data_IF_898585564886
#
_entry.id   IF_898585564886
#
_cell.length_a   1.000
_cell.length_b   1.000
_cell.length_c   1.000
_cell.angle_alpha   90.00
_cell.angle_beta   90.00
_cell.angle_gamma   90.00
#
_symmetry.space_group_name_H-M   'P 1'
#
loop_
_entity.id
_entity.type
_entity.pdbx_description
1 polymer ?
#
# COMPACT_ATOMS: atom_id res chain seq x y z
N UNK A 1 9.67 9.35 1.93
CA UNK A 1 9.51 10.45 2.43
C UNK A 1 8.56 11.11 2.19
N UNK A 2 8.11 12.37 3.10
CA UNK A 2 7.02 13.24 2.66
C UNK A 2 7.16 14.52 3.52
N UNK A 3 6.51 15.45 3.15
CA UNK A 3 6.83 16.88 3.71
C UNK A 3 5.40 17.39 2.77
N UNK A 4 5.04 18.02 4.33
CA UNK A 4 3.64 19.19 4.42
C UNK A 4 3.71 20.61 4.81
N UNK A 5 3.24 21.53 4.71
CA UNK A 5 2.98 22.29 5.33
C UNK A 5 2.41 22.68 6.46
N UNK A 6 2.95 23.21 7.47
CA UNK A 6 2.43 23.61 8.85
C UNK A 6 0.64 23.65 8.96
N UNK A 7 -0.06 24.41 8.08
CA UNK A 7 -1.35 24.94 7.76
C UNK A 7 -2.16 23.69 7.22
N UNK A 8 -1.61 23.04 6.18
CA UNK A 8 -2.09 21.51 5.85
C UNK A 8 -1.95 20.71 6.85
N UNK A 9 -1.47 20.81 7.62
CA UNK A 9 -1.03 19.50 8.53
C UNK A 9 -2.14 20.10 9.69
N UNK A 10 -2.10 21.09 10.20
CA UNK A 10 -3.12 21.66 11.36
C UNK A 10 -4.55 21.51 11.19
N UNK A 11 -4.82 21.52 9.60
CA UNK A 11 -6.48 21.57 8.97
C UNK A 11 -7.05 20.63 8.96
N UNK A 12 -6.03 19.41 9.24
CA UNK A 12 -6.33 17.59 9.39
C UNK A 12 -6.48 16.83 10.92
N UNK A 13 -6.00 18.17 11.59
CA UNK A 13 -5.49 17.82 12.90
C UNK A 13 -4.76 16.94 12.75
N UNK A 14 -3.48 16.78 12.16
CA UNK A 14 -2.73 15.72 12.21
C UNK A 14 -2.33 14.34 11.62
N UNK A 15 -1.65 13.52 12.50
CA UNK A 15 -1.58 11.91 12.26
C UNK A 15 -2.63 11.89 13.38
N UNK A 16 -3.72 10.74 12.69
CA UNK A 16 -4.39 9.93 14.13
C UNK A 16 -3.81 8.76 14.94
N UNK A 17 -3.16 9.30 15.82
CA UNK A 17 -2.64 8.64 17.11
C UNK A 17 -3.35 7.41 17.76
N UNK A 18 -4.31 7.49 16.95
CA UNK A 18 -5.23 6.14 17.36
C UNK A 18 -4.60 4.85 16.49
N UNK A 19 -3.66 5.06 15.71
CA UNK A 19 -3.45 4.26 14.75
C UNK A 19 -2.04 3.88 14.87
N UNK A 20 -1.59 2.51 14.93
CA UNK A 20 -0.26 1.75 15.00
C UNK A 20 0.25 1.58 13.95
N UNK A 21 -0.20 1.57 12.75
CA UNK A 21 0.32 1.32 11.38
C UNK A 21 -0.88 1.76 10.05
N UNK A 22 -0.16 2.40 9.19
CA UNK A 22 -0.72 2.98 8.10
C UNK A 22 -1.34 4.85 8.21
N UNK A 23 -1.01 5.16 9.42
CA UNK A 23 -1.39 6.47 10.16
C UNK A 23 -0.80 7.79 8.76
N UNK A 24 0.15 7.10 8.15
CA UNK A 24 0.70 8.23 7.15
C UNK A 24 -0.49 8.25 6.27
N UNK A 25 -0.85 6.75 5.34
CA UNK A 25 -2.23 6.42 4.45
C UNK A 25 -3.43 7.05 4.26
N UNK A 26 -3.51 6.74 5.76
CA UNK A 26 -4.87 7.64 6.40
C UNK A 26 -4.89 9.08 5.99
N UNK A 27 -3.75 9.72 6.83
CA UNK A 27 -3.52 11.01 6.44
C UNK A 27 -3.43 11.47 5.40
N UNK A 28 -2.72 10.64 4.11
CA UNK A 28 -3.15 11.52 3.01
C UNK A 28 -3.60 10.41 2.01
N UNK A 29 -5.17 10.22 2.58
CA UNK A 29 -6.33 10.09 1.96
C UNK A 29 -7.07 11.15 2.76
N UNK A 30 -7.05 11.52 4.14
CA UNK A 30 -7.80 12.54 4.41
C UNK A 30 -7.62 13.84 3.79
N UNK A 31 -6.37 14.04 3.58
CA UNK A 31 -5.75 14.97 2.51
C UNK A 31 -6.24 15.40 1.12
N UNK A 32 -6.39 14.40 0.53
CA UNK A 32 -6.79 14.57 -0.64
C UNK A 32 -8.95 14.17 -0.96
N UNK A 33 -9.04 13.88 0.31
CA UNK A 33 -11.14 14.16 0.51
C UNK A 33 -11.19 15.43 1.12
N UNK A 34 -10.12 16.44 1.48
CA UNK A 34 -10.31 17.80 1.96
C UNK A 34 -9.65 18.54 0.69
N UNK A 35 -9.54 18.21 -0.44
CA UNK A 35 -9.19 18.71 -1.88
C UNK A 35 -8.02 19.39 -1.71
N UNK A 36 -7.01 18.63 -1.25
CA UNK A 36 -5.25 18.99 -0.94
C UNK A 36 -4.94 18.77 -1.93
N UNK A 37 -3.93 18.96 -2.93
CA UNK A 37 -2.98 18.42 -3.81
C UNK A 37 -2.19 17.25 -3.19
N UNK A 38 -1.50 16.46 -3.17
CA UNK A 38 -0.52 15.52 -3.51
C UNK A 38 0.19 15.31 -4.39
N UNK A 39 1.89 15.50 -4.86
CA UNK A 39 2.51 16.23 -5.22
C UNK A 39 3.45 14.63 -5.66
N UNK A 40 4.00 13.83 -6.19
CA UNK A 40 5.09 13.31 -6.76
C UNK A 40 6.32 13.95 -6.98
N UNK A 41 7.00 14.20 -5.99
CA UNK A 41 8.42 15.05 -6.24
C UNK A 41 9.21 14.05 -6.77
N UNK A 42 10.14 13.22 -8.32
CA UNK A 42 10.63 12.49 -8.58
C UNK A 42 12.21 12.72 -8.15
N UNK A 43 12.72 13.98 -8.26
CA UNK A 43 13.76 14.50 -8.16
C UNK A 43 14.76 14.65 -6.57
N UNK A 44 13.44 14.83 -5.74
CA UNK A 44 14.34 14.37 -4.19
C UNK A 44 14.06 13.40 -3.82
N UNK A 45 14.98 12.39 -3.73
CA UNK A 45 15.75 11.24 -3.62
C UNK A 45 16.29 11.03 -2.18
N UNK A 46 15.55 9.89 -1.33
CA UNK A 46 16.11 9.68 0.12
C UNK A 46 16.43 8.26 0.21
N UNK A 47 17.69 7.82 1.20
CA UNK A 47 17.91 6.46 1.19
C UNK A 47 16.97 5.73 2.57
N UNK A 48 16.71 4.84 2.74
CA UNK A 48 16.15 4.59 3.57
C UNK A 48 16.79 3.51 4.36
N UNK A 49 17.51 3.49 5.48
CA UNK A 49 18.40 2.26 6.09
C UNK A 49 17.85 1.68 7.01
N UNK A 50 16.96 0.70 6.80
CA UNK A 50 16.01 -0.11 6.94
C UNK A 50 16.89 -1.73 6.98
N UNK A 51 17.42 -2.36 8.13
CA UNK A 51 17.79 -3.03 7.90
C UNK A 51 16.47 -3.94 7.88
N UNK A 52 16.59 -5.25 6.96
CA UNK A 52 15.25 -6.18 6.85
C UNK A 52 15.70 -7.66 7.12
N UNK A 53 15.68 -8.16 7.98
CA UNK A 53 15.73 -9.74 7.96
C UNK A 53 14.31 -10.31 7.35
N UNK A 54 14.18 -11.70 6.85
CA UNK A 54 13.29 -12.17 6.09
C UNK A 54 11.64 -12.26 7.12
N UNK A 55 12.12 -12.89 8.12
CA UNK A 55 11.44 -12.49 9.34
C UNK A 55 10.48 -11.48 9.95
N UNK A 56 11.14 -10.40 9.53
CA UNK A 56 10.75 -9.05 10.30
C UNK A 56 10.24 -8.38 8.93
N UNK A 57 10.74 -8.57 7.38
CA UNK A 57 9.54 -8.64 6.28
C UNK A 57 8.27 -8.95 6.64
N UNK A 58 8.36 -10.42 6.73
CA UNK A 58 6.78 -10.74 6.86
C UNK A 58 6.12 -10.25 7.90
N UNK A 59 6.84 -10.19 9.38
CA UNK A 59 6.00 -9.62 10.18
C UNK A 59 5.38 -8.10 10.23
N UNK A 60 6.34 -7.27 9.25
CA UNK A 60 5.82 -5.84 8.97
C UNK A 60 5.17 -5.90 7.65
N UNK A 61 4.90 -6.72 6.54
CA UNK A 61 4.23 -6.96 5.52
C UNK A 61 2.50 -7.33 6.38
N UNK A 62 2.45 -8.59 7.22
CA UNK A 62 1.50 -9.02 7.85
C UNK A 62 0.66 -7.76 8.55
N UNK A 63 1.44 -7.37 9.93
CA UNK A 63 1.13 -6.45 11.05
C UNK A 63 0.71 -5.37 10.67
N UNK A 64 1.52 -4.89 10.23
CA UNK A 64 1.66 -3.26 9.64
C UNK A 64 1.62 -3.16 8.68
N UNK A 65 1.10 -3.56 7.69
CA UNK A 65 0.48 -3.47 6.52
C UNK A 65 -0.62 -4.15 6.09
N UNK A 66 -0.81 -5.67 5.89
CA UNK A 66 -1.94 -6.48 5.18
C UNK A 66 -2.82 -5.80 6.11
N UNK A 67 -3.23 -6.68 7.40
CA UNK A 67 -4.08 -6.46 8.17
C UNK A 67 -4.40 -4.69 8.50
N UNK A 68 -3.65 -3.99 8.85
CA UNK A 68 -4.17 -2.29 8.81
C UNK A 68 -4.80 -1.85 7.72
N UNK A 69 -4.03 -2.05 6.58
CA UNK A 69 -4.75 -1.79 5.28
C UNK A 69 -5.82 -2.42 4.82
N UNK A 70 -6.43 -3.54 5.17
CA UNK A 70 -7.26 -4.12 5.06
C UNK A 70 -8.80 -3.58 5.71
N UNK A 71 -8.24 -3.34 7.05
CA UNK A 71 -9.37 -2.80 8.07
C UNK A 71 -9.47 -1.13 7.81
N UNK A 72 -8.73 -0.50 7.43
CA UNK A 72 -8.49 0.94 6.72
C UNK A 72 -9.58 1.51 5.46
N UNK A 73 -9.42 0.51 4.68
CA UNK A 73 -10.21 0.09 3.27
C UNK A 73 -11.46 -0.30 3.87
N UNK A 74 -11.84 -1.08 4.78
CA UNK A 74 -13.42 -1.70 4.82
C UNK A 74 -13.89 -0.23 5.67
N UNK A 75 -13.19 0.42 6.06
CA UNK A 75 -13.62 2.06 7.11
C UNK A 75 -14.06 2.82 6.35
N UNK A 76 -13.59 3.12 5.10
CA UNK A 76 -13.84 3.33 3.74
C UNK A 76 -12.78 4.66 3.45
N UNK A 77 -11.55 4.52 4.46
CA UNK A 77 -10.69 5.42 4.23
C UNK A 77 -9.42 5.20 3.70
N UNK A 78 -9.59 4.65 2.26
CA UNK A 78 -8.93 4.47 1.42
C UNK A 78 -8.55 3.91 0.32
N UNK A 79 -8.76 3.88 -0.89
CA UNK A 79 -8.87 3.36 -2.35
C UNK A 79 -8.19 1.92 -2.61
N UNK A 80 -9.59 1.42 -2.82
CA UNK A 80 -9.01 0.01 -3.57
C UNK A 80 -8.59 0.49 -5.07
N UNK A 81 -7.64 -0.35 -5.58
CA UNK A 81 -6.83 -0.36 -6.65
C UNK A 81 -5.99 0.86 -6.89
N UNK A 82 -5.26 1.69 -5.95
CA UNK A 82 -4.01 2.61 -6.06
C UNK A 82 -3.24 1.43 -4.95
N UNK A 83 -1.66 1.75 -4.64
CA UNK A 83 -0.95 1.54 -3.99
C UNK A 83 -0.87 -0.34 -4.08
N UNK A 84 -0.39 -0.83 -2.67
CA UNK A 84 -0.65 -2.35 -3.07
C UNK A 84 -1.87 -3.40 -3.32
N UNK A 85 -3.23 -2.56 -3.82
CA UNK A 85 -4.37 -2.97 -4.08
C UNK A 85 -4.29 -3.20 -4.92
N UNK A 86 -3.53 -2.85 -6.52
CA UNK A 86 -3.65 -2.76 -7.65
C UNK A 86 -3.94 -3.93 -8.42
N UNK A 87 -5.15 -3.85 -9.42
CA UNK A 87 -5.53 -4.97 -10.28
C UNK A 87 -4.35 -6.40 -10.59
N UNK A 88 -3.15 -6.13 -10.86
CA UNK A 88 -2.20 -6.96 -10.67
C UNK A 88 -1.86 -7.64 -9.44
N UNK A 89 -1.49 -6.95 -8.13
CA UNK A 89 -1.80 -7.19 -7.16
C UNK A 89 -2.73 -8.28 -6.48
N UNK A 90 -3.79 -7.70 -6.89
CA UNK A 90 -5.12 -8.73 -6.80
C UNK A 90 -5.10 -9.80 -7.32
N UNK A 91 -4.93 -10.48 -8.39
CA UNK A 91 -4.68 -11.12 -9.18
C UNK A 91 -3.51 -12.07 -8.74
N UNK A 92 -2.91 -11.64 -8.51
CA UNK A 92 -1.82 -12.77 -8.45
C UNK A 92 -1.96 -13.09 -6.86
N UNK A 93 -2.50 -12.74 -5.76
CA UNK A 93 -2.77 -12.95 -4.15
C UNK A 93 -3.74 -14.08 -4.62
N UNK A 94 -4.63 -13.60 -5.84
CA UNK A 94 -5.88 -14.89 -6.38
C UNK A 94 -5.30 -16.05 -6.84
N UNK A 95 -4.46 -16.02 -7.55
CA UNK A 95 -3.56 -16.94 -8.26
C UNK A 95 -2.51 -17.57 -6.94
N UNK A 96 -2.18 -16.88 -6.32
CA UNK A 96 -1.08 -17.93 -5.32
C UNK A 96 -2.02 -18.39 -4.26
N UNK A 97 -3.16 -18.64 -4.30
CA UNK A 97 -4.62 -19.18 -3.47
C UNK A 97 -4.69 -20.46 -4.57
N UNK A 98 -4.91 -20.08 -5.43
CA UNK A 98 -5.30 -21.34 -6.71
C UNK A 98 -3.93 -22.47 -6.75
N UNK A 99 -3.01 -21.72 -6.66
CA UNK A 99 -1.67 -22.79 -6.64
C UNK A 99 -1.65 -22.81 -5.47
N UNK A 100 -1.64 -22.90 -4.13
CA UNK A 100 -1.81 -23.19 -2.97
C UNK A 100 -2.75 -24.77 -2.78
N UNK A 101 -3.82 -24.59 -3.53
CA UNK A 101 -4.96 -25.18 -3.12
C UNK A 101 -4.63 -26.10 -4.11
N UNK A 102 -4.35 -26.15 -5.52
CA UNK A 102 -3.32 -27.17 -6.42
C UNK A 102 -2.75 -28.24 -5.91
N UNK A 103 -1.85 -27.62 -5.31
CA UNK A 103 -0.08 -28.11 -4.69
C UNK A 103 -1.04 -28.99 -3.76
N UNK A 104 -1.63 -28.59 -2.58
CA UNK A 104 -2.20 -29.70 -1.22
C UNK A 104 -3.00 -30.78 -2.09
N UNK A 105 -3.71 -30.44 -3.08
CA UNK A 105 -4.27 -31.05 -4.13
C UNK A 105 -3.75 -32.27 -4.44
N UNK A 106 -2.55 -32.44 -4.43
CA UNK A 106 -1.78 -32.84 -5.77
C UNK A 106 -1.36 -34.63 -5.17
N UNK A 107 -1.65 -34.65 -3.74
CA UNK A 107 -1.32 -36.32 -2.87
C UNK A 107 -2.63 -36.93 -2.85
N UNK A 108 -3.77 -36.16 -3.16
CA UNK A 108 -4.92 -36.83 -3.61
C UNK A 108 -5.39 -37.07 -4.98
N UNK A 109 -5.28 -35.74 -5.67
CA UNK A 109 -5.64 -35.99 -6.95
C UNK A 109 -4.34 -35.43 -8.12
N UNK A 110 -3.32 -36.49 -7.99
CA UNK A 110 -2.04 -36.04 -9.27
C UNK A 110 -2.25 -35.34 -10.31
N UNK A 111 -3.79 -35.25 -10.59
CA UNK A 111 -3.70 -34.33 -11.67
C UNK A 111 -4.02 -32.87 -11.47
N UNK A 112 -4.03 -32.47 -10.42
CA UNK A 112 -3.54 -31.17 -9.87
C UNK A 112 -2.54 -30.34 -9.90
N UNK A 113 -1.61 -31.34 -10.32
CA UNK A 113 -0.04 -30.69 -10.11
C UNK A 113 -0.11 -30.08 -11.71
N UNK A 114 -0.45 -30.16 -12.99
CA UNK A 114 -0.47 -28.95 -14.04
C UNK A 114 -1.19 -27.58 -13.24
N UNK A 115 -2.38 -28.00 -13.22
CA UNK A 115 -2.97 -26.99 -12.31
C UNK A 115 -2.09 -25.64 -11.63
N UNK A 116 -1.74 -26.62 -10.36
CA UNK A 116 -0.53 -25.91 -9.42
C UNK A 116 0.96 -24.78 -9.98
N UNK A 117 1.16 -25.82 -11.53
CA UNK A 117 2.35 -25.37 -11.73
C UNK A 117 1.60 -23.64 -13.15
N UNK A 118 0.03 -24.28 -13.99
CA UNK A 118 -0.85 -23.18 -14.42
C UNK A 118 -0.76 -21.39 -13.51
N UNK A 119 -0.87 -22.00 -11.59
CA UNK A 119 -0.95 -20.92 -10.93
C UNK A 119 0.08 -20.12 -10.86
N UNK A 120 0.66 -21.14 -10.54
CA UNK A 120 2.32 -20.54 -10.16
C UNK A 120 2.91 -19.42 -11.35
N UNK A 121 2.60 -19.87 -13.06
CA UNK A 121 2.73 -19.07 -13.81
C UNK A 121 1.98 -18.04 -13.76
N UNK A 122 0.96 -18.09 -13.62
CA UNK A 122 -0.41 -16.80 -13.74
C UNK A 122 -0.02 -15.81 -12.64
N UNK A 123 0.53 -16.37 -11.66
CA UNK A 123 1.18 -15.17 -10.22
C UNK A 123 2.46 -14.70 -10.69
N UNK A 124 3.16 -15.45 -11.41
CA UNK A 124 4.45 -14.85 -12.19
C UNK A 124 4.07 -13.76 -12.99
N UNK A 125 3.39 -13.96 -13.97
CA UNK A 125 2.77 -13.25 -14.69
C UNK A 125 2.74 -11.83 -14.40
N UNK A 126 1.89 -12.20 -13.81
CA UNK A 126 0.98 -10.65 -12.90
C UNK A 126 2.33 -9.66 -12.19
N UNK A 127 3.16 -11.04 -11.84
CA UNK A 127 4.81 -9.92 -11.37
C UNK A 127 5.57 -9.81 -12.65
N UNK A 128 5.44 -9.79 -13.44
CA UNK A 128 6.28 -9.77 -14.56
C UNK A 128 7.47 -8.54 -14.92
N UNK A 129 6.97 -7.31 -14.57
CA UNK A 129 7.30 -6.07 -14.55
C UNK A 129 8.56 -6.24 -13.17
N UNK A 130 8.14 -6.75 -12.08
CA UNK A 130 9.24 -6.78 -11.24
C UNK A 130 10.07 -8.36 -10.91
N UNK A 131 9.60 -9.13 -12.01
CA UNK A 131 10.45 -9.92 -12.59
C UNK A 131 11.08 -9.95 -13.42
N UNK A 132 11.46 -9.09 -14.18
CA UNK A 132 12.02 -8.41 -15.11
C UNK A 132 12.91 -7.08 -14.83
N UNK A 133 11.96 -6.27 -13.58
CA UNK A 133 13.56 -5.56 -13.29
C UNK A 133 14.70 -6.59 -12.37
N UNK A 134 13.77 -7.09 -11.75
CA UNK A 134 15.07 -8.11 -11.08
C UNK A 134 15.96 -8.76 -11.71
N UNK A 135 15.60 -10.03 -12.43
CA UNK A 135 16.57 -10.10 -14.04
C UNK A 135 17.47 -9.40 -14.26
N UNK A 136 17.58 -8.04 -15.12
CA UNK A 136 17.76 -6.99 -15.48
C UNK A 136 18.99 -6.62 -14.21
N UNK A 137 18.69 -6.78 -13.07
CA UNK A 137 19.71 -6.01 -11.89
C UNK A 137 20.75 -7.16 -11.37
N UNK A 138 19.79 -8.10 -11.21
CA UNK A 138 20.42 -9.15 -10.15
C UNK A 138 20.12 -10.78 -11.15
N UNK A 139 20.40 -10.93 -12.48
CA UNK A 139 20.00 -12.31 -13.42
C UNK A 139 19.18 -12.90 -13.31
N UNK A 140 19.48 -14.15 -13.62
CA UNK A 140 18.36 -15.21 -14.11
C UNK A 140 18.07 -15.82 -12.76
N UNK A 141 18.77 -16.21 -12.35
CA UNK A 141 18.61 -17.42 -11.02
C UNK A 141 18.29 -16.81 -9.96
N UNK A 142 18.45 -15.64 -9.54
CA UNK A 142 18.23 -14.33 -8.82
C UNK A 142 16.71 -14.11 -9.20
N UNK A 143 16.21 -13.64 -10.08
CA UNK A 143 14.73 -13.93 -10.61
C UNK A 143 14.20 -15.04 -10.24
N UNK A 144 14.42 -16.53 -10.62
CA UNK A 144 13.58 -17.40 -10.20
C UNK A 144 13.57 -17.53 -8.54
N UNK A 145 14.79 -17.62 -7.74
CA UNK A 145 14.45 -17.25 -6.57
C UNK A 145 13.60 -16.21 -6.30
N UNK A 146 13.07 -15.46 -6.73
CA UNK A 146 12.28 -13.61 -6.15
C UNK A 146 10.70 -14.77 -6.68
N UNK A 147 10.35 -15.76 -7.09
CA UNK A 147 9.10 -15.97 -7.40
C UNK A 147 8.82 -16.62 -6.30
N UNK A 148 9.59 -17.56 -5.74
CA UNK A 148 9.10 -17.99 -4.39
C UNK A 148 8.96 -17.09 -3.14
N UNK A 149 9.98 -15.95 -3.09
CA UNK A 149 9.79 -14.79 -2.32
C UNK A 149 8.58 -14.14 -2.67
N UNK A 150 7.89 -14.01 -3.57
CA UNK A 150 6.54 -13.28 -4.15
C UNK A 150 5.41 -13.99 -4.37
N UNK A 151 5.16 -15.74 -4.09
CA UNK A 151 4.64 -16.24 -3.75
C UNK A 151 4.31 -16.29 -2.23
N UNK A 152 5.37 -16.17 -1.28
CA UNK A 152 5.39 -15.80 -0.01
C UNK A 152 4.87 -14.83 0.34
N UNK A 153 4.90 -13.09 -0.31
CA UNK A 153 4.46 -12.34 -0.33
C UNK A 153 2.97 -12.31 -0.35
N UNK A 154 2.62 -12.75 -1.40
CA UNK A 154 1.26 -12.75 -1.40
C UNK A 154 0.41 -13.56 -1.12
N UNK A 155 1.47 -14.57 -0.22
CA UNK A 155 0.92 -15.22 0.56
C UNK A 155 0.33 -14.55 1.91
N UNK A 156 1.25 -13.88 2.45
CA UNK A 156 0.95 -12.94 3.42
C UNK A 156 -0.37 -11.74 3.19
N UNK A 157 -0.24 -11.57 1.78
CA UNK A 157 -1.61 -10.42 1.60
C UNK A 157 -2.38 -11.05 1.43
N UNK A 158 -3.18 -12.32 0.90
CA UNK A 158 -3.81 -12.86 1.14
C UNK A 158 -4.49 -13.13 2.50
N UNK A 159 -3.86 -13.97 3.30
CA UNK A 159 -3.99 -13.97 4.72
C UNK A 159 -4.22 -12.82 5.54
N UNK A 160 -3.92 -11.74 5.26
CA UNK A 160 -3.87 -10.53 5.81
C UNK A 160 -4.66 -9.89 5.61
N UNK A 161 -5.53 -9.77 4.18
CA UNK A 161 -6.67 -9.38 3.63
C UNK A 161 -7.59 -9.94 4.46
N UNK A 162 -7.66 -11.47 4.92
CA UNK A 162 -8.72 -12.36 5.50
C UNK A 162 -8.73 -11.90 7.23
N UNK A 163 -7.71 -11.90 7.68
CA UNK A 163 -7.30 -11.67 9.24
C UNK A 163 -8.10 -10.06 9.35
N UNK A 164 -7.54 -8.80 8.62
CA UNK A 164 -8.03 -7.76 8.41
C UNK A 164 -9.51 -8.15 8.27
N UNK A 165 -10.58 -8.44 7.43
CA UNK A 165 -11.94 -9.05 7.22
C UNK A 165 -12.52 -9.51 8.87
N UNK A 166 -11.83 -10.39 9.53
CA UNK A 166 -11.86 -10.87 10.36
C UNK A 166 -11.69 -10.00 12.02
N UNK A 167 -10.77 -8.60 11.93
CA UNK A 167 -10.28 -8.24 12.48
C UNK A 167 -11.53 -6.69 13.06
N UNK A 168 -11.48 -6.51 14.83
CA UNK A 168 -12.10 -5.29 15.21
C UNK A 168 -12.17 -4.27 13.78
N UNK A 169 -13.31 -2.93 13.65
CA UNK A 169 -12.85 -2.72 13.26
C UNK A 169 -11.53 -1.19 13.13
N UNK A 170 -11.41 -0.78 11.95
CA UNK A 170 -10.48 0.49 12.47
C UNK A 170 -10.70 1.36 12.80
N UNK A 171 -9.89 1.66 14.25
CA UNK A 171 -9.74 2.51 15.73
C UNK A 171 -9.83 4.14 15.68
N UNK A 172 -10.08 4.42 14.14
CA UNK A 172 -9.41 5.78 14.11
C UNK A 172 -10.91 6.93 14.39
N UNK A 173 -10.30 7.86 15.16
CA UNK A 173 -11.21 8.46 16.02
C UNK A 173 -10.99 10.19 15.29
N UNK A 174 -10.26 10.05 13.76
CA UNK A 174 -10.26 11.72 13.23
C UNK A 174 -12.03 11.34 12.75
N UNK A 175 -12.70 12.21 12.70
CA UNK A 175 -14.07 12.84 12.50
C UNK A 175 -14.59 12.64 10.49
N UNK A 176 -15.52 12.11 10.09
CA UNK A 176 -15.14 12.22 8.92
C UNK A 176 -15.17 13.42 8.13
N UNK A 177 -14.24 13.59 7.30
CA UNK A 177 -13.62 15.09 6.95
C UNK A 177 -14.72 15.87 6.36
N UNK A 178 -15.56 16.67 6.66
CA UNK A 178 -16.26 17.34 5.97
C UNK A 178 -15.90 17.74 4.48
N UNK A 179 -16.50 17.90 3.89
CA UNK A 179 -16.21 18.48 2.31
C UNK A 179 -15.54 20.08 1.91
N UNK A 180 -14.19 20.17 2.24
CA UNK A 180 -13.64 21.06 2.63
C UNK A 180 -13.73 21.92 0.99
N UNK A 181 -14.17 22.90 0.78
CA UNK A 181 -14.06 23.69 -0.34
C UNK A 181 -12.40 24.41 -0.10
N UNK A 182 -11.47 23.90 -0.89
CA UNK A 182 -10.14 24.71 -0.49
C UNK A 182 -10.22 25.99 -1.25
N UNK A 183 -10.67 26.06 -2.23
CA UNK A 183 -11.31 26.94 -3.58
C UNK A 183 -11.02 28.41 -2.56
N UNK A 184 -11.72 28.69 -1.56
CA UNK A 184 -12.09 29.92 -0.77
C UNK A 184 -11.18 30.77 0.15
N UNK A 185 -9.74 29.88 0.58
CA UNK A 185 -8.71 30.29 1.04
C UNK A 185 -7.58 31.00 0.84
N UNK A 186 -7.44 30.42 -1.20
CA UNK A 186 -6.38 30.79 -1.65
C UNK A 186 -6.35 32.17 -2.65
N UNK A 187 -7.80 32.62 -2.63
CA UNK A 187 -8.57 34.04 -2.99
C UNK A 187 -8.10 35.29 -1.82
N UNK A 188 -8.13 34.49 -0.63
CA UNK A 188 -7.43 35.83 0.47
C UNK A 188 -6.24 36.25 0.75
N UNK A 189 -5.24 35.03 0.04
CA UNK A 189 -3.79 35.45 0.30
C UNK A 189 -3.32 35.70 -0.87
N UNK A 190 -4.20 36.33 -2.08
CA UNK A 190 -3.76 37.16 -3.31
C UNK A 190 -3.96 38.29 -2.84
N UNK A 191 -4.96 38.55 -2.60
CA UNK A 191 -5.39 40.03 -2.36
C UNK A 191 -4.95 40.94 -1.03
N UNK A 192 -3.97 40.52 0.09
CA UNK A 192 -3.07 41.23 0.83
C UNK A 192 -1.93 42.02 0.21
N UNK A 193 -2.12 43.12 -0.33
CA UNK A 193 -0.54 43.72 -0.78
C UNK A 193 0.26 43.99 0.30
N UNK A 194 1.34 43.42 0.69
CA UNK A 194 2.69 43.88 1.13
C UNK A 194 3.11 45.41 1.04
N UNK A 195 2.74 46.21 1.37
CA UNK A 195 3.44 47.72 1.34
C UNK A 195 4.54 47.51 1.99
N UNK A 196 5.41 47.77 1.05
CA UNK A 196 7.11 47.69 0.93
C UNK A 196 7.35 49.57 1.14
N UNK A 197 6.79 49.65 2.33
CA UNK A 197 7.66 50.85 2.56
C UNK A 197 8.81 50.58 3.22
N UNK A 198 9.82 51.36 2.25
CA UNK A 198 11.30 51.87 2.46
C UNK A 198 11.35 53.47 2.88
N UNK A 199 11.70 52.93 4.22
CA UNK A 199 12.28 54.32 4.79
C UNK A 199 13.85 54.11 4.77
#
# INVERSE_FOLDING_TARGET
CGAITRPAFEAIEGFDVSLHACEDIEFGWALTQAGYQVELVKAMQVEHLKTYSLTGLMRSDLRARAIPWTRLIRAGRGEMGKLNTGRDGVLATAWTGVFWLALFATPLWPSAAPAALLALAGMAWHSRALLGFIRRRRGILFSVGAIAALALHYSICGLGFVAGHLAKPYPSQRAAVPEYRYAERTQRVKTSPVALERS
#
